data_IF_333107274257
#
_entry.id   IF_333107274257
#
_cell.length_a   1.000
_cell.length_b   1.000
_cell.length_c   1.000
_cell.angle_alpha   90.00
_cell.angle_beta   90.00
_cell.angle_gamma   90.00
#
_symmetry.space_group_name_H-M   'P 1'
#
loop_
_entity.id
_entity.type
_entity.pdbx_description
1 polymer ?
#
# COMPACT_ATOMS: atom_id res chain seq x y z
N UNK A 1 6.97 -7.36 1.58
CA UNK A 1 6.46 -7.23 2.33
C UNK A 1 6.24 -7.82 3.86
N UNK A 2 6.01 -7.25 4.51
CA UNK A 2 6.09 -8.05 6.51
C UNK A 2 4.66 -6.92 6.43
N UNK A 3 3.44 -8.03 6.77
CA UNK A 3 1.95 -7.36 7.35
C UNK A 3 1.71 -8.54 8.37
N UNK A 4 0.84 -7.79 9.46
CA UNK A 4 0.27 -8.16 10.59
C UNK A 4 -1.21 -7.84 10.43
N UNK A 5 -2.23 -8.74 10.20
CA UNK A 5 -3.68 -8.47 10.56
C UNK A 5 -4.14 -8.79 12.14
N UNK A 6 -4.65 -7.67 12.15
CA UNK A 6 -5.77 -7.66 13.39
C UNK A 6 -7.37 -7.85 13.08
N UNK A 7 -7.81 -7.93 14.25
CA UNK A 7 -9.54 -8.03 13.60
C UNK A 7 -10.10 -7.04 12.78
N UNK A 8 -9.79 -5.82 12.78
CA UNK A 8 -10.34 -4.89 12.03
C UNK A 8 -9.09 -4.09 10.94
N UNK A 9 -7.77 -4.34 11.41
CA UNK A 9 -6.97 -3.57 10.65
C UNK A 9 -5.93 -4.63 11.13
N UNK A 10 -4.23 -3.56 10.12
CA UNK A 10 -3.47 -3.86 9.68
C UNK A 10 -2.23 -2.44 10.10
N UNK A 11 -1.09 -3.41 9.78
CA UNK A 11 -0.05 -2.59 10.19
C UNK A 11 1.35 -3.42 9.34
N UNK A 12 1.84 -2.69 8.60
CA UNK A 12 3.48 -3.68 8.73
C UNK A 12 4.37 -3.07 7.72
N UNK A 13 5.10 -3.43 7.50
CA UNK A 13 6.34 -2.56 6.59
C UNK A 13 6.72 -3.07 4.97
N UNK A 14 6.74 -1.98 4.28
CA UNK A 14 7.00 -2.07 2.54
C UNK A 14 8.02 -1.00 2.27
N UNK A 15 9.05 -2.35 1.80
CA UNK A 15 9.98 -1.75 0.64
C UNK A 15 9.82 -2.68 -0.53
N UNK A 16 10.44 -1.19 -1.52
CA UNK A 16 9.81 -1.14 -3.36
C UNK A 16 11.59 -0.78 -3.72
N UNK A 17 12.01 -1.98 -4.27
CA UNK A 17 13.62 -1.68 -4.58
C UNK A 17 14.02 -1.17 -6.01
N UNK A 18 14.57 -0.14 -6.76
CA UNK A 18 14.34 0.24 -7.79
C UNK A 18 15.60 -0.56 -8.54
N UNK A 19 16.16 -0.63 -9.99
CA UNK A 19 16.60 -0.48 -10.63
C UNK A 19 17.93 0.28 -9.87
N UNK A 20 19.18 0.22 -9.33
CA UNK A 20 20.10 1.05 -9.20
C UNK A 20 20.17 1.49 -7.71
N UNK A 21 19.62 0.44 -6.87
CA UNK A 21 19.44 0.32 -5.40
C UNK A 21 18.99 1.49 -5.21
N UNK A 22 18.30 2.50 -5.59
CA UNK A 22 16.94 3.01 -4.83
C UNK A 22 15.97 2.02 -4.25
N UNK A 23 15.79 3.23 -3.36
CA UNK A 23 15.26 2.03 -2.11
C UNK A 23 14.12 3.19 -1.48
N UNK A 24 12.29 3.05 -1.71
CA UNK A 24 11.39 3.34 -0.93
C UNK A 24 11.17 2.22 0.06
N UNK A 25 11.13 2.88 1.09
CA UNK A 25 10.96 1.74 2.44
C UNK A 25 9.97 2.70 3.36
N UNK A 26 9.26 2.55 4.04
CA UNK A 26 8.11 2.75 4.83
C UNK A 26 7.22 1.65 6.00
N UNK A 27 6.21 2.10 6.55
CA UNK A 27 4.89 1.83 7.26
C UNK A 27 3.63 1.81 5.84
N UNK A 28 2.90 1.01 6.21
CA UNK A 28 1.61 0.67 5.55
C UNK A 28 0.70 0.17 6.74
N UNK A 29 -0.33 1.18 7.31
CA UNK A 29 -1.16 0.78 8.08
C UNK A 29 -2.77 0.90 7.47
N UNK A 30 -3.67 0.70 7.94
CA UNK A 30 -5.12 0.72 7.84
C UNK A 30 -6.26 0.00 8.34
N UNK A 31 -7.37 -0.35 8.23
CA UNK A 31 -8.32 -0.96 7.99
C UNK A 31 -8.64 -2.07 7.33
N UNK A 32 -9.16 -2.94 7.76
CA UNK A 32 -9.76 -4.39 6.88
C UNK A 32 -11.03 -4.09 6.86
N UNK A 33 -11.26 -4.63 5.19
CA UNK A 33 -12.93 -4.68 5.09
C UNK A 33 -12.95 -5.57 4.25
N UNK A 34 -13.60 -6.47 5.07
CA UNK A 34 -14.00 -7.96 4.06
C UNK A 34 -12.15 -8.94 3.55
N UNK A 35 -12.17 -9.03 2.44
CA UNK A 35 -10.70 -9.19 1.43
C UNK A 35 -9.45 -8.25 1.00
N UNK A 36 -10.79 -6.49 1.53
CA UNK A 36 -9.65 -5.66 0.88
C UNK A 36 -9.21 -5.04 2.43
N UNK A 37 -7.74 -4.78 2.03
CA UNK A 37 -6.84 -3.59 3.11
C UNK A 37 -7.05 -2.61 2.79
N UNK A 38 -7.38 -1.58 3.18
CA UNK A 38 -7.52 -0.07 2.73
C UNK A 38 -6.47 1.04 4.30
N UNK A 39 -5.75 2.00 3.41
CA UNK A 39 -4.97 2.45 4.86
C UNK A 39 -4.11 3.33 4.07
N UNK A 40 -2.77 3.48 4.52
CA UNK A 40 -2.12 5.00 4.27
C UNK A 40 -0.44 4.00 4.08
N UNK A 41 0.18 4.53 2.80
CA UNK A 41 1.47 4.14 3.05
C UNK A 41 2.39 5.24 3.20
N UNK A 42 3.26 5.27 4.67
CA UNK A 42 4.11 6.79 4.89
C UNK A 42 5.35 6.00 4.53
N UNK A 43 6.23 6.65 3.80
CA UNK A 43 7.28 6.39 3.50
C UNK A 43 8.83 7.50 3.30
N UNK A 44 9.89 6.76 3.30
CA UNK A 44 11.15 7.65 2.69
C UNK A 44 11.78 7.22 1.58
N UNK A 45 11.05 8.27 0.42
CA UNK A 45 11.23 7.91 -1.00
C UNK A 45 13.09 7.85 -0.88
N UNK A 46 13.55 7.14 -1.65
CA UNK A 46 14.97 7.26 -2.17
C UNK A 46 15.38 8.59 -2.63
N UNK A 47 16.74 9.60 -1.90
CA UNK A 47 17.08 10.96 -2.18
C UNK A 47 16.05 11.90 -1.47
N UNK A 48 15.40 11.80 -0.19
CA UNK A 48 14.45 13.17 0.12
C UNK A 48 14.41 12.75 1.33
N UNK A 49 14.74 13.81 2.24
CA UNK A 49 14.48 14.59 3.56
C UNK A 49 13.16 13.84 4.31
N UNK A 50 12.55 14.76 3.62
CA UNK A 50 10.85 14.10 4.20
C UNK A 50 10.41 12.98 4.09
N UNK A 51 9.45 12.42 5.01
CA UNK A 51 8.38 11.57 4.38
C UNK A 51 7.20 11.46 3.37
N UNK A 52 7.21 10.91 2.98
CA UNK A 52 5.44 11.01 2.08
C UNK A 52 4.75 10.29 2.39
N UNK A 53 3.11 10.31 2.40
CA UNK A 53 2.40 9.79 2.41
C UNK A 53 1.49 9.40 1.01
N UNK A 54 1.10 8.07 0.90
CA UNK A 54 -0.17 8.29 -0.34
C UNK A 54 -0.92 7.11 0.13
N UNK A 55 -2.33 6.73 -0.44
CA UNK A 55 -3.40 6.29 0.06
C UNK A 55 -2.16 4.57 -0.91
N UNK A 56 -2.80 3.52 0.22
CA UNK A 56 -2.57 2.11 -0.09
C UNK A 56 -3.78 0.91 0.12
N UNK A 57 -3.85 0.21 -0.57
CA UNK A 57 -4.71 -0.76 -0.73
C UNK A 57 -4.41 -2.00 -1.46
N UNK A 58 -4.74 -3.01 -0.62
CA UNK A 58 -4.69 -4.38 -1.30
C UNK A 58 -5.66 -5.15 -1.51
N UNK A 59 -5.98 -5.73 -1.87
CA UNK A 59 -7.33 -6.99 -2.58
C UNK A 59 -6.66 -8.30 -2.18
N UNK A 60 -6.99 -9.09 -1.05
CA UNK A 60 -6.69 -10.74 -0.69
C UNK A 60 -7.62 -11.02 -2.20
N UNK A 61 -6.81 -12.12 -2.64
CA UNK A 61 -6.96 -13.19 -3.86
C UNK A 61 -6.55 -14.51 -3.42
N UNK A 62 -7.54 -15.66 -2.33
CA UNK A 62 -6.46 -16.59 -1.96
C UNK A 62 -5.63 -16.41 -0.94
N UNK A 63 -4.32 -17.00 -1.18
CA UNK A 63 -2.74 -16.11 -0.39
C UNK A 63 -2.26 -14.99 -0.74
N UNK A 64 -2.19 -14.73 -1.88
CA UNK A 64 -1.91 -13.67 -2.45
C UNK A 64 -2.57 -11.96 -2.00
N UNK A 65 -1.89 -10.88 -2.40
CA UNK A 65 -2.12 -9.92 -1.84
C UNK A 65 -1.80 -8.48 -3.23
N UNK A 66 -3.00 -8.30 -3.85
CA UNK A 66 -2.94 -7.32 -5.18
C UNK A 66 -2.67 -5.92 -5.07
N UNK A 67 -1.69 -5.58 -5.19
CA UNK A 67 -2.16 -3.85 -4.75
C UNK A 67 -2.63 -3.46 -5.50
N UNK A 68 -3.71 -2.76 -5.45
CA UNK A 68 -4.53 -1.34 -6.57
C UNK A 68 -4.12 -0.75 -6.51
N UNK A 69 -4.08 0.09 -7.25
CA UNK A 69 -4.05 1.62 -8.01
C UNK A 69 -5.37 2.35 -8.00
N UNK A 70 -4.66 3.52 -8.17
CA UNK A 70 -6.27 4.60 -8.41
C UNK A 70 -5.54 5.86 -8.49
N UNK A 71 -6.60 7.17 -9.33
CA UNK A 71 -6.39 8.14 -8.95
C UNK A 71 -6.78 8.78 -7.58
N UNK A 72 -5.39 9.48 -6.84
CA UNK A 72 -4.68 9.87 -5.79
C UNK A 72 -5.08 11.57 -5.49
N UNK A 73 -6.02 11.64 -4.82
CA UNK A 73 -6.62 13.07 -4.29
C UNK A 73 -5.97 13.48 -2.91
N UNK A 74 -5.96 14.78 -3.02
CA UNK A 74 -5.44 15.33 -1.35
C UNK A 74 -7.03 16.29 -0.94
N UNK A 75 -7.61 16.15 -0.07
CA UNK A 75 -8.53 16.34 0.66
C UNK A 75 -8.49 16.26 1.99
N UNK A 76 -8.48 17.96 2.47
CA UNK A 76 -8.19 18.13 4.23
C UNK A 76 -6.66 17.71 4.75
N UNK A 77 -5.90 17.70 3.90
CA UNK A 77 -4.78 17.07 4.21
C UNK A 77 -4.55 15.17 4.16
N UNK A 78 -5.61 14.80 3.74
CA UNK A 78 -5.67 13.05 3.53
C UNK A 78 -5.76 12.77 2.56
N UNK A 79 -4.90 11.78 2.11
CA UNK A 79 -4.59 11.30 1.24
C UNK A 79 -5.69 10.15 0.53
N UNK A 80 -6.19 10.28 -0.40
CA UNK A 80 -7.04 8.74 -0.70
C UNK A 80 -7.31 8.55 -2.28
N UNK A 81 -7.94 7.62 -2.57
CA UNK A 81 -7.97 7.29 -3.51
C UNK A 81 -9.49 8.15 -4.72
N UNK A 82 -10.00 8.54 -5.33
CA UNK A 82 -10.95 8.92 -5.70
C UNK A 82 -11.77 7.84 -6.03
N UNK A 83 -13.07 8.45 -5.74
CA UNK A 83 -14.34 7.53 -5.71
C UNK A 83 -14.29 6.57 -7.36
N UNK A 84 -14.51 5.71 -7.73
CA UNK A 84 -14.87 4.40 -8.71
C UNK A 84 -13.45 4.43 -9.40
N UNK A 85 -12.18 5.02 -9.00
CA UNK A 85 -10.92 5.23 -9.72
C UNK A 85 -10.10 3.81 -9.14
N UNK A 86 -9.99 3.51 -8.32
CA UNK A 86 -9.77 2.27 -7.38
C UNK A 86 -10.04 0.82 -8.71
N UNK A 87 -8.66 0.60 -9.17
CA UNK A 87 -8.15 -0.75 -10.04
C UNK A 87 -7.62 -1.81 -9.81
N UNK A 88 -7.80 -2.91 -9.86
CA UNK A 88 -6.99 -4.25 -9.77
C UNK A 88 -6.44 -4.94 -10.53
N UNK A 89 -6.67 -4.21 -11.93
CA UNK A 89 -6.09 -4.95 -13.04
C UNK A 89 -4.94 -4.63 -13.23
N UNK A 90 -4.16 -5.49 -14.21
CA UNK A 90 -2.59 -5.16 -14.34
C UNK A 90 -1.83 -4.60 -13.02
N UNK A 91 -2.28 -5.45 -12.10
CA UNK A 91 -1.33 -4.45 -10.57
C UNK A 91 0.05 -4.73 -10.97
N UNK A 92 0.30 -3.48 -10.16
CA UNK A 92 2.21 -3.26 -10.32
C UNK A 92 2.86 -4.27 -9.45
N UNK A 93 1.93 -4.37 -8.44
CA UNK A 93 2.77 -5.40 -7.32
C UNK A 93 2.01 -6.38 -6.62
N UNK A 94 2.52 -7.61 -6.79
CA UNK A 94 1.48 -9.30 -6.26
C UNK A 94 2.29 -9.40 -5.66
N UNK A 95 1.79 -9.58 -4.19
CA UNK A 95 2.62 -10.31 -3.33
C UNK A 95 2.63 -11.48 -2.66
N UNK A 96 3.44 -12.50 -2.57
CA UNK A 96 3.26 -13.93 -2.22
C UNK A 96 3.22 -14.17 -0.76
N UNK A 97 2.91 -15.01 -0.30
CA UNK A 97 3.74 -16.01 1.27
C UNK A 97 5.09 -16.07 0.91
N UNK A 98 5.86 -15.70 2.02
CA UNK A 98 7.24 -16.51 2.04
C UNK A 98 6.85 -17.97 2.73
N UNK A 99 7.49 -19.18 1.34
CA UNK A 99 7.46 -20.13 1.95
C UNK A 99 8.37 -20.37 3.13
#
# INVERSE_FOLDING_TARGET
>A
MNLRLGEHTFYGKYRIVYPGNAIDSGEVKGKVFNDTLMGDYRYKQYGWKENKIRPFILLQKGDSLIQGTGMELLYLGVFYFAPESISFDSPRFVFYPEN
#
